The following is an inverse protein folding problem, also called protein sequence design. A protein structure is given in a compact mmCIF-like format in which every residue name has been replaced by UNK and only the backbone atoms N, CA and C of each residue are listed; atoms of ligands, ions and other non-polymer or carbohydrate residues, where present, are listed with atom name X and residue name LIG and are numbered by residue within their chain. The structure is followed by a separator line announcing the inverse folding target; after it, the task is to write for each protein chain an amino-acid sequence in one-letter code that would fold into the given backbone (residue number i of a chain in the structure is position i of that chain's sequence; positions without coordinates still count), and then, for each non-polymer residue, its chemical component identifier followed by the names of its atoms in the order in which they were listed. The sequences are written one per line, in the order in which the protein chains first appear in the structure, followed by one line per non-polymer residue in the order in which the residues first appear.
data_IF_720547158675
#
_entry.id   IF_720547158675
#
_cell.length_a   1.000
_cell.length_b   1.000
_cell.length_c   1.000
_cell.angle_alpha   90.00
_cell.angle_beta   90.00
_cell.angle_gamma   90.00
#
_symmetry.space_group_name_H-M   'P 1'
#
loop_
_entity.id
_entity.type
_entity.pdbx_description
1 polymer ?
#
# COMPACT_ATOMS: atom_id res chain seq x y z
N UNK A 1 -9.51 -30.42 1.03
CA UNK A 1 -8.10 -29.37 2.19
C UNK A 1 -8.43 -28.03 2.06
N UNK A 2 -8.65 -27.39 3.33
CA UNK A 2 -8.67 -25.86 3.42
C UNK A 2 -6.99 -25.68 3.57
N UNK A 3 -6.55 -24.82 2.70
CA UNK A 3 -5.58 -23.96 2.58
C UNK A 3 -5.30 -23.64 3.71
N UNK A 4 -4.12 -23.50 4.82
CA UNK A 4 -3.84 -22.80 5.80
C UNK A 4 -3.13 -21.88 5.55
N UNK A 5 -3.40 -20.75 5.61
CA UNK A 5 -2.92 -18.90 5.07
C UNK A 5 -1.97 -18.77 5.81
N UNK A 6 -0.55 -18.63 5.97
CA UNK A 6 0.60 -18.07 6.73
C UNK A 6 0.76 -17.16 6.74
N UNK A 7 0.89 -16.16 7.54
CA UNK A 7 1.33 -14.23 7.39
C UNK A 7 2.59 -14.40 8.12
N UNK A 8 3.64 -14.15 7.54
CA UNK A 8 5.28 -13.71 7.72
C UNK A 8 4.96 -12.54 8.31
N UNK A 9 5.20 -11.58 9.19
CA UNK A 9 5.80 -10.56 9.83
C UNK A 9 6.94 -9.84 8.77
N UNK A 10 7.27 -9.03 8.13
CA UNK A 10 8.34 -8.63 7.29
C UNK A 10 8.75 -7.04 7.88
N UNK A 11 7.82 -6.41 8.58
CA UNK A 11 8.62 -5.04 9.26
C UNK A 11 7.41 -4.78 10.26
N UNK A 12 7.83 -4.20 11.05
CA UNK A 12 6.96 -2.95 12.17
C UNK A 12 7.42 -1.77 12.88
N UNK A 13 8.35 -1.15 11.74
CA UNK A 13 8.65 -0.18 11.97
C UNK A 13 8.12 1.04 10.70
N UNK A 14 6.92 0.58 9.88
CA UNK A 14 6.40 1.22 8.99
C UNK A 14 5.94 2.29 9.29
N UNK A 15 5.83 3.37 8.50
CA UNK A 15 5.46 4.66 8.29
C UNK A 15 4.24 4.31 7.29
N UNK A 16 2.88 4.79 7.34
CA UNK A 16 1.78 4.48 7.00
C UNK A 16 1.32 6.11 6.79
N UNK A 17 1.01 6.44 5.47
CA UNK A 17 0.36 7.38 5.09
C UNK A 17 -0.91 7.29 4.61
N UNK A 18 -1.57 8.10 3.74
CA UNK A 18 -2.65 8.25 2.38
C UNK A 18 -2.36 8.89 1.78
N UNK A 19 -2.90 8.58 -0.25
CA UNK A 19 -2.73 9.44 -0.77
C UNK A 19 -3.74 9.38 -1.79
N UNK A 20 -4.51 10.52 -2.61
CA UNK A 20 -5.50 10.13 -3.47
C UNK A 20 -4.81 10.14 -4.76
N UNK A 21 -6.03 9.57 -5.62
CA UNK A 21 -5.80 9.36 -7.09
C UNK A 21 -5.84 10.82 -7.93
N UNK A 22 -4.95 11.98 -7.66
CA UNK A 22 -5.10 13.24 -8.23
C UNK A 22 -3.86 13.61 -8.83
N UNK A 23 -3.69 14.85 -9.53
CA UNK A 23 -2.59 14.99 -10.16
C UNK A 23 -0.90 15.76 -8.63
N UNK A 24 -1.83 16.17 -7.85
CA UNK A 24 -0.74 16.68 -7.05
C UNK A 24 -0.18 15.65 -6.43
N UNK A 25 -0.34 14.48 -6.37
CA UNK A 25 -0.09 13.58 -5.54
C UNK A 25 0.65 12.36 -6.43
N UNK A 26 0.38 12.55 -8.07
CA UNK A 26 0.46 11.20 -9.12
C UNK A 26 1.65 12.15 -10.22
N UNK A 27 1.98 11.68 -10.74
CA UNK A 27 3.59 11.61 -11.40
C UNK A 27 2.94 12.03 -13.02
N UNK A 28 2.03 11.18 -13.52
CA UNK A 28 1.58 11.12 -14.62
C UNK A 28 0.04 11.25 -15.08
N UNK A 29 -0.47 9.93 -14.89
CA UNK A 29 -2.00 9.38 -14.73
C UNK A 29 -2.57 8.96 -13.39
N UNK A 30 -2.94 10.07 -12.54
CA UNK A 30 -3.42 9.48 -11.25
C UNK A 30 -4.81 8.31 -11.21
N UNK A 31 -5.50 8.21 -12.30
CA UNK A 31 -6.15 6.97 -12.25
C UNK A 31 -5.46 5.43 -13.32
N UNK A 32 -4.02 5.54 -13.28
CA UNK A 32 -3.33 4.40 -13.21
C UNK A 32 -2.34 3.96 -12.07
N UNK A 33 -2.42 3.03 -11.69
CA UNK A 33 -0.94 2.93 -10.80
C UNK A 33 0.17 2.32 -11.62
N UNK A 34 1.30 2.28 -10.68
CA UNK A 34 2.88 1.61 -11.51
C UNK A 34 2.63 0.56 -11.84
N UNK A 35 1.85 -0.59 -11.44
CA UNK A 35 1.42 -2.06 -11.98
C UNK A 35 0.37 -1.96 -13.38
N UNK A 36 0.44 -0.68 -13.63
CA UNK A 36 -0.73 -0.92 -14.73
C UNK A 36 -1.96 -0.99 -14.27
N UNK A 37 -2.73 -1.13 -13.36
CA UNK A 37 -4.23 -0.90 -12.87
C UNK A 37 -4.87 0.21 -12.89
N UNK A 38 -6.10 0.15 -13.64
CA UNK A 38 -6.76 1.28 -13.42
C UNK A 38 -7.47 1.31 -12.20
N UNK A 39 -8.04 2.53 -11.91
CA UNK A 39 -8.80 2.81 -10.35
C UNK A 39 -9.55 3.65 -10.84
N UNK A 40 -10.84 2.70 -10.51
CA UNK A 40 -12.32 3.59 -10.31
C UNK A 40 -12.63 4.38 -9.30
N UNK A 41 -12.56 5.33 -9.77
CA UNK A 41 -12.98 6.63 -8.22
C UNK A 41 -14.03 6.02 -7.51
N UNK A 42 -15.47 5.22 -8.57
CA UNK A 42 -16.42 5.24 -7.40
C UNK A 42 -16.21 3.88 -6.54
N UNK A 43 -15.18 3.19 -6.81
CA UNK A 43 -14.87 1.92 -5.64
C UNK A 43 -13.80 1.90 -5.21
N UNK A 44 -12.98 3.00 -5.07
CA UNK A 44 -11.57 3.30 -4.11
C UNK A 44 -11.52 2.68 -3.07
N UNK A 45 -12.59 2.59 -2.24
CA UNK A 45 -12.46 1.66 -1.53
C UNK A 45 -12.34 0.39 -0.60
N UNK A 46 -12.66 0.07 -1.80
CA UNK A 46 -12.80 -1.71 -2.15
C UNK A 46 -11.95 -2.41 -2.77
N UNK A 47 -11.01 -1.34 -3.49
CA UNK A 47 -9.91 -1.85 -4.50
C UNK A 47 -8.70 -2.38 -3.26
N UNK A 48 -8.84 -1.76 -1.79
CA UNK A 48 -7.42 -1.95 -0.78
C UNK A 48 -6.08 -1.67 -1.58
N UNK A 49 -6.07 -1.16 -2.88
CA UNK A 49 -4.47 -0.43 -3.06
C UNK A 49 -3.76 -0.27 -2.28
N UNK A 50 -2.25 -0.54 -2.24
CA UNK A 50 -1.26 0.21 -1.32
C UNK A 50 -0.24 0.32 -2.42
N UNK A 51 0.29 1.68 -2.06
CA UNK A 51 1.44 1.87 -3.14
C UNK A 51 2.81 1.64 -1.52
N UNK A 52 3.67 0.64 -2.00
CA UNK A 52 4.59 0.21 -1.36
C UNK A 52 6.16 1.16 -1.65
N UNK A 53 6.81 1.56 -0.51
CA UNK A 53 8.11 1.73 -1.14
C UNK A 53 8.91 1.14 -1.75
N UNK A 54 9.87 1.26 -3.21
CA UNK A 54 10.65 0.57 -3.89
C UNK A 54 11.81 -0.60 -3.05
N UNK A 55 12.76 -0.34 -2.42
CA UNK A 55 13.25 -0.30 -1.50
C UNK A 55 12.79 -1.96 -0.85
N UNK A 56 11.58 -1.35 0.08
CA UNK A 56 11.20 -2.20 0.86
C UNK A 56 10.33 -3.43 0.02
N UNK A 57 9.78 -3.07 -1.26
CA UNK A 57 9.49 -4.24 -1.80
C UNK A 57 10.74 -5.10 -2.25
N UNK A 58 12.07 -4.73 -3.02
CA UNK A 58 12.97 -5.43 -3.21
C UNK A 58 13.85 -6.59 -2.06
N UNK A 59 13.56 -5.79 -0.57
CA UNK A 59 14.48 -6.08 0.15
C UNK A 59 13.12 -7.29 0.74
N UNK A 60 11.97 -7.58 0.57
CA UNK A 60 10.89 -8.67 1.14
C UNK A 60 10.38 -9.47 -0.11
N UNK A 61 10.89 -9.73 -1.29
CA UNK A 61 10.57 -9.47 -2.17
C UNK A 61 9.06 -9.71 -3.03
N UNK A 62 8.86 -8.30 -2.79
CA UNK A 62 7.28 -8.01 -2.99
C UNK A 62 6.55 -7.70 -4.21
N UNK A 63 6.16 -7.90 -4.78
CA UNK A 63 5.55 -7.86 -6.64
C UNK A 63 4.81 -7.05 -6.38
N UNK A 64 4.19 -6.53 -7.97
CA UNK A 64 2.79 -5.70 -7.61
C UNK A 64 1.62 -7.22 -8.27
N UNK A 65 0.77 -7.00 -7.30
CA UNK A 65 -0.23 -7.92 -7.47
C UNK A 65 -0.11 -8.28 -5.88
N UNK A 66 1.07 -8.77 -5.27
CA UNK A 66 0.90 -8.92 -3.94
C UNK A 66 0.00 -8.69 -2.91
N UNK A 67 -0.32 -9.49 -2.14
CA UNK A 67 -1.21 -8.98 -0.97
C UNK A 67 -0.35 -9.14 0.52
N UNK A 68 -0.50 -8.14 1.37
CA UNK A 68 -0.23 -7.51 2.54
C UNK A 68 -0.83 -7.42 3.31
N UNK A 69 -0.89 -8.16 4.83
CA UNK A 69 -1.61 -8.14 5.77
C UNK A 69 -1.14 -6.46 6.77
N UNK A 70 -1.72 -5.36 6.47
CA UNK A 70 -1.31 -4.89 7.60
C UNK A 70 -2.05 -4.33 9.14
N UNK A 71 -1.09 -4.31 9.30
CA UNK A 71 -1.96 -3.60 11.14
C UNK A 71 -1.24 -2.49 11.82
N UNK A 72 -2.10 -1.95 12.97
CA UNK A 72 -1.59 -0.91 13.45
C UNK A 72 -1.91 0.42 12.97
N UNK A 73 -2.83 0.22 11.89
CA UNK A 73 -3.20 1.84 10.97
C UNK A 73 -4.67 1.84 11.36
N UNK A 74 -5.35 1.43 12.59
CA UNK A 74 -6.81 1.22 12.68
C UNK A 74 -7.88 0.87 11.52
N UNK A 75 -8.39 1.82 11.25
CA UNK A 75 -9.72 1.24 10.09
C UNK A 75 -9.36 0.97 8.78
N UNK A 76 -7.77 1.31 8.45
CA UNK A 76 -7.01 0.77 7.51
C UNK A 76 -6.20 -0.53 7.59
N UNK A 77 -6.36 -1.54 8.57
CA UNK A 77 -5.89 -3.04 9.04
C UNK A 77 -6.79 -3.39 7.90
N UNK A 78 -6.39 -5.15 7.86
CA UNK A 78 -6.22 -5.56 7.00
C UNK A 78 -5.92 -6.25 5.67
N UNK A 79 -6.29 -6.69 4.68
CA UNK A 79 -5.41 -6.85 3.78
C UNK A 79 -5.63 -6.24 2.20
N UNK A 80 -4.31 -5.79 1.89
CA UNK A 80 -3.95 -4.46 0.97
C UNK A 80 -3.32 -5.41 -0.02
N UNK A 81 -3.54 -4.65 -1.61
CA UNK A 81 -3.33 -5.34 -2.79
C UNK A 81 -1.69 -4.08 -3.35
N UNK A 82 -0.74 -4.53 -3.39
CA UNK A 82 0.31 -3.88 -3.67
C UNK A 82 0.47 -3.24 -4.85
N UNK A 83 -0.02 -2.51 -5.78
CA UNK A 83 -0.47 -2.38 -6.83
C UNK A 83 0.19 -0.97 -7.47
N UNK A 84 0.91 -0.36 -6.43
CA UNK A 84 1.71 1.23 -7.11
C UNK A 84 2.90 1.08 -5.92
N UNK A 85 4.10 2.22 -6.40
CA UNK A 85 5.14 2.50 -5.59
C UNK A 85 5.36 3.83 -5.66
N UNK A 86 6.10 3.82 -4.29
CA UNK A 86 6.05 5.37 -4.02
C UNK A 86 7.13 5.91 -4.68
N UNK A 87 7.15 7.57 -4.93
CA UNK A 87 8.29 8.27 -5.18
C UNK A 87 9.52 8.12 -4.53
N UNK A 88 10.62 7.68 -5.64
CA UNK A 88 12.18 7.63 -5.44
C UNK A 88 12.80 8.14 -4.19
N UNK A 89 12.51 9.44 -4.16
CA UNK A 89 12.69 10.20 -2.65
C UNK A 89 12.57 9.76 -1.41
N UNK A 90 11.82 8.62 -1.28
CA UNK A 90 11.66 7.80 -0.03
C UNK A 90 11.99 6.66 -0.16
N UNK A 91 12.91 6.45 -1.10
CA UNK A 91 13.90 5.12 -0.75
C UNK A 91 14.89 4.66 0.29
N UNK A 92 14.44 3.77 0.83
CA UNK A 92 15.24 3.23 2.10
C UNK A 92 14.19 4.24 3.77
N UNK A 93 13.16 4.37 3.70
CA UNK A 93 12.54 4.62 4.65
C UNK A 93 11.32 3.67 5.03
N UNK A 94 11.31 2.93 4.40
CA UNK A 94 10.05 1.69 5.05
C UNK A 94 8.53 2.44 4.99
N UNK A 95 7.83 2.92 4.03
CA UNK A 95 7.02 3.29 3.84
C UNK A 95 5.99 2.93 2.97
N UNK A 96 4.76 3.47 3.69
CA UNK A 96 2.89 2.40 2.55
C UNK A 96 2.30 4.03 2.69
N UNK A 97 1.33 3.60 1.53
CA UNK A 97 0.72 5.04 1.27
C UNK A 97 -1.01 3.99 1.11
N UNK A 98 -1.80 4.15 1.81
CA UNK A 98 -3.12 3.56 1.86
C UNK A 98 -3.85 4.93 0.21
N UNK A 99 -4.37 4.43 -0.76
CA UNK A 99 -5.03 4.44 -1.99
C UNK A 99 -6.46 5.35 -1.24
N UNK A 100 -6.76 5.94 -1.20
CA UNK A 100 -8.11 6.52 -0.27
C UNK A 100 -9.20 7.15 -1.01
N UNK A 101 -10.53 7.82 -1.33
CA UNK A 101 -10.81 8.93 -1.31
C UNK A 101 -10.77 10.30 -1.16
N UNK A 102 -11.12 11.02 -2.07
CA UNK A 102 -10.97 12.54 -2.11
C UNK A 102 -11.15 13.24 -1.33
N UNK A 103 -12.26 12.46 -0.24
CA UNK A 103 -12.58 13.25 1.11
C UNK A 103 -11.83 13.18 2.44
N UNK A 104 -11.12 11.56 2.08
CA UNK A 104 -9.95 11.70 3.10
C UNK A 104 -8.47 12.49 2.63
N UNK A 105 -8.45 13.31 3.70
CA UNK A 105 -7.56 14.18 3.56
C UNK A 105 -5.70 13.97 3.94
N UNK A 106 -5.68 13.43 5.28
CA UNK A 106 -4.79 13.43 6.12
C UNK A 106 -4.84 11.95 6.78
N UNK A 107 -3.20 11.41 6.81
CA UNK A 107 -3.30 10.10 7.80
C UNK A 107 -2.33 9.96 7.68
N UNK A 108 -1.44 9.21 8.87
CA UNK A 108 -0.22 9.10 9.34
C UNK A 108 -0.40 8.05 10.70
N UNK A 109 0.57 7.02 10.11
CA UNK A 109 0.66 6.12 11.47
C UNK A 109 2.00 5.40 11.09
N UNK A 110 2.40 5.27 12.35
CA UNK A 110 4.05 5.07 13.00
C UNK A 110 3.99 3.54 13.80
N UNK A 111 5.15 2.55 13.29
CA UNK A 111 4.68 1.18 13.66
C UNK A 111 3.82 0.73 13.59
N UNK A 112 3.55 0.75 11.85
CA UNK A 112 2.67 -0.31 11.37
C UNK A 112 3.27 -1.72 11.38
N UNK A 113 2.70 -2.34 11.23
CA UNK A 113 3.13 -3.60 11.22
C UNK A 113 2.84 -4.43 9.48
N UNK A 114 3.76 -4.70 8.73
CA UNK A 114 3.61 -5.53 7.56
C UNK A 114 3.68 -7.04 7.79
N UNK A 115 2.97 -7.77 7.00
CA UNK A 115 3.31 -9.12 7.18
C UNK A 115 2.89 -9.49 5.31
N UNK A 116 4.07 -10.42 4.95
CA UNK A 116 3.62 -11.27 3.70
C UNK A 116 3.26 -12.52 3.54
N UNK A 117 2.32 -12.23 2.80
CA UNK A 117 1.60 -13.66 2.57
C UNK A 117 2.60 -15.07 2.19
N UNK A 118 2.78 -16.17 2.92
CA UNK A 118 3.58 -16.98 2.91
C UNK A 118 3.28 -18.17 1.52
#
# INVERSE_FOLDING_TARGET
MKAIIIWLLISTTTTATVYNAVPEQCNSNPTITASGRKIDLKTIKEDRILAMERTMMYRYGIHYGDTVLVKGAGIYDGEWVVEDTMHPRYAGQDKVDFLVPSDVKLGKWEGVEIYKKR
#
